data_IF_034963559566
#
_entry.id   IF_034963559566
#
_cell.length_a   1.000
_cell.length_b   1.000
_cell.length_c   1.000
_cell.angle_alpha   90.00
_cell.angle_beta   90.00
_cell.angle_gamma   90.00
#
_symmetry.space_group_name_H-M   'P 1'
#
loop_
_entity.id
_entity.type
_entity.pdbx_description
1 polymer ?
#
# COMPACT_ATOMS: atom_id res chain seq x y z
N UNK A 1 -58.33 -15.90 6.43
CA UNK A 1 -57.46 -14.84 6.84
C UNK A 1 -56.11 -16.16 7.20
N UNK A 2 -55.21 -16.56 6.14
CA UNK A 2 -54.37 -17.58 6.29
C UNK A 2 -53.08 -17.12 7.25
N UNK A 3 -52.56 -17.62 8.68
CA UNK A 3 -51.70 -16.56 9.28
C UNK A 3 -50.53 -17.67 8.35
N UNK A 4 -49.26 -16.52 8.16
CA UNK A 4 -48.09 -16.67 7.67
C UNK A 4 -47.15 -17.43 8.42
N UNK A 5 -46.53 -19.29 8.37
CA UNK A 5 -46.05 -19.51 9.45
C UNK A 5 -44.43 -19.39 9.11
N UNK A 6 -43.92 -18.41 8.02
CA UNK A 6 -42.72 -17.83 7.93
C UNK A 6 -42.08 -16.83 8.42
N UNK A 7 -42.51 -16.06 9.80
CA UNK A 7 -41.79 -14.88 10.40
C UNK A 7 -41.27 -15.28 11.51
N UNK A 8 -39.88 -15.54 11.71
CA UNK A 8 -39.11 -15.50 12.15
C UNK A 8 -39.35 -15.00 13.84
N UNK A 9 -40.05 -15.56 14.66
CA UNK A 9 -40.12 -14.47 16.01
C UNK A 9 -38.51 -14.49 16.47
N UNK A 10 -38.11 -12.85 16.80
CA UNK A 10 -37.02 -12.89 17.35
C UNK A 10 -35.46 -13.26 17.32
N UNK A 11 -35.36 -11.89 16.00
CA UNK A 11 -33.88 -11.53 15.68
C UNK A 11 -34.04 -10.01 16.78
N UNK A 12 -33.86 -10.10 17.70
CA UNK A 12 -33.77 -9.09 18.65
C UNK A 12 -32.02 -8.87 17.87
N UNK A 13 -32.45 -7.79 17.42
CA UNK A 13 -30.33 -7.35 16.92
C UNK A 13 -29.92 -7.18 18.43
N UNK A 14 -29.30 -7.68 18.71
CA UNK A 14 -28.43 -7.50 20.30
C UNK A 14 -27.67 -6.19 19.57
N UNK A 15 -27.43 -5.16 20.50
CA UNK A 15 -26.63 -4.46 20.07
C UNK A 15 -25.38 -4.64 19.37
N UNK A 16 -25.00 -4.02 18.23
CA UNK A 16 -23.61 -4.13 17.55
C UNK A 16 -23.29 -3.48 18.83
N UNK A 17 -22.06 -4.22 19.43
CA UNK A 17 -21.08 -3.38 20.30
C UNK A 17 -20.30 -3.05 19.59
N UNK A 18 -20.00 -2.00 18.69
CA UNK A 18 -19.35 -0.83 18.17
C UNK A 18 -18.77 -0.47 19.50
N UNK A 19 -17.89 -1.73 19.71
CA UNK A 19 -16.67 -1.24 20.73
C UNK A 19 -15.68 -0.52 20.17
N UNK A 20 -15.81 0.67 20.51
CA UNK A 20 -15.28 2.19 19.86
C UNK A 20 -13.52 2.08 19.79
N UNK A 21 -13.05 1.59 19.25
CA UNK A 21 -11.46 1.55 19.26
C UNK A 21 -11.40 2.73 19.88
N UNK A 22 -10.62 2.94 20.93
CA UNK A 22 -10.05 4.00 21.57
C UNK A 22 -9.25 4.63 20.85
N UNK A 23 -9.49 6.37 20.78
CA UNK A 23 -8.80 6.98 19.71
C UNK A 23 -6.81 6.28 20.12
N UNK A 24 -6.43 6.35 21.01
CA UNK A 24 -4.88 5.55 21.35
C UNK A 24 -4.76 4.45 20.53
N UNK A 25 -5.91 3.55 20.43
CA UNK A 25 -5.64 2.44 19.31
C UNK A 25 -5.38 2.33 18.18
N UNK A 26 -6.61 3.71 17.80
CA UNK A 26 -6.53 3.91 16.59
C UNK A 26 -5.14 4.87 15.79
N UNK A 27 -4.99 5.72 16.86
CA UNK A 27 -3.22 6.29 16.69
C UNK A 27 -2.11 5.40 16.73
N UNK A 28 -2.04 4.32 17.46
CA UNK A 28 -1.21 3.57 17.17
C UNK A 28 -1.33 2.79 15.81
N UNK A 29 -2.23 2.44 15.90
CA UNK A 29 -2.50 1.55 14.12
C UNK A 29 -1.83 2.81 13.52
N UNK A 30 -1.97 3.93 13.29
CA UNK A 30 -1.78 5.02 12.21
C UNK A 30 -0.19 4.73 11.98
N UNK A 31 0.12 5.03 13.04
CA UNK A 31 1.21 5.22 13.78
C UNK A 31 2.45 4.15 12.84
N UNK A 32 2.06 2.38 13.15
CA UNK A 32 2.01 1.22 12.38
C UNK A 32 2.56 1.54 10.92
N UNK A 33 1.14 1.89 10.14
CA UNK A 33 0.91 1.90 8.46
C UNK A 33 1.60 2.77 8.51
N UNK A 34 2.03 4.10 9.29
CA UNK A 34 3.01 5.48 8.73
C UNK A 34 4.13 4.64 9.11
N UNK A 35 4.78 4.49 9.91
CA UNK A 35 5.94 3.99 10.17
C UNK A 35 6.79 2.80 9.21
N UNK A 36 5.96 1.49 8.20
CA UNK A 36 5.97 1.05 7.24
C UNK A 36 6.06 1.51 6.08
N UNK A 37 4.96 2.75 5.88
CA UNK A 37 5.09 3.23 4.92
C UNK A 37 6.51 4.42 4.54
N UNK A 38 6.53 5.02 5.71
CA UNK A 38 7.93 5.21 5.30
C UNK A 38 9.22 4.74 5.51
N UNK A 39 9.14 3.58 6.24
CA UNK A 39 10.48 2.57 5.70
C UNK A 39 10.49 2.41 4.13
N UNK A 40 9.55 1.86 3.61
CA UNK A 40 9.32 1.81 2.19
C UNK A 40 10.06 2.88 1.23
N UNK A 41 9.51 4.03 1.55
CA UNK A 41 9.99 5.14 0.80
C UNK A 41 11.65 4.91 1.01
N UNK A 42 11.78 4.98 2.31
CA UNK A 42 13.49 5.18 2.54
C UNK A 42 14.45 3.83 2.16
N UNK A 43 13.81 2.95 1.90
CA UNK A 43 14.57 1.79 1.31
C UNK A 43 14.34 1.94 -0.04
N UNK A 44 13.39 2.62 -0.54
CA UNK A 44 13.21 2.81 -2.18
C UNK A 44 14.42 3.82 -2.57
N UNK A 45 14.46 5.00 -1.70
CA UNK A 45 15.64 5.76 -1.46
C UNK A 45 17.32 5.60 -1.65
N UNK A 46 17.58 4.46 -0.75
CA UNK A 46 18.59 3.93 -0.20
C UNK A 46 18.92 2.87 -1.39
N UNK A 47 18.33 2.05 -2.14
CA UNK A 47 18.18 1.47 -3.51
C UNK A 47 18.07 1.50 -4.45
N UNK A 48 17.65 2.95 -4.78
CA UNK A 48 17.77 3.63 -6.34
C UNK A 48 19.04 4.51 -6.25
N UNK A 49 19.90 4.78 -7.21
CA UNK A 49 21.04 5.36 -7.49
C UNK A 49 20.38 7.20 -7.40
N UNK A 50 20.04 7.51 -6.32
CA UNK A 50 19.81 9.49 -6.28
C UNK A 50 20.46 9.85 -6.79
N UNK A 51 20.79 10.28 -7.92
CA UNK A 51 21.78 11.27 -8.60
C UNK A 51 20.91 12.26 -9.07
N UNK A 52 20.35 12.97 -7.89
CA UNK A 52 19.37 14.21 -7.39
C UNK A 52 19.65 15.36 -8.96
N UNK A 53 18.73 15.08 -10.12
CA UNK A 53 18.67 16.45 -10.93
C UNK A 53 17.66 16.08 -11.99
N UNK A 54 16.62 16.34 -10.72
CA UNK A 54 15.35 17.33 -11.01
C UNK A 54 15.77 18.70 -11.26
N UNK A 55 15.58 19.54 -12.33
CA UNK A 55 16.52 20.55 -12.05
C UNK A 55 16.16 21.70 -11.15
N UNK A 56 17.12 21.99 -10.50
CA UNK A 56 16.30 23.21 -9.51
C UNK A 56 15.93 23.10 -8.29
N UNK A 57 16.67 23.25 -7.22
CA UNK A 57 16.10 23.87 -5.76
C UNK A 57 15.96 22.42 -4.84
N UNK A 58 14.89 21.90 -5.14
CA UNK A 58 14.45 21.36 -3.83
C UNK A 58 14.48 19.70 -4.14
N UNK A 59 15.05 19.19 -3.18
CA UNK A 59 14.88 17.84 -3.51
C UNK A 59 13.91 16.93 -3.27
N UNK A 60 13.63 16.19 -4.43
CA UNK A 60 12.30 15.23 -4.73
C UNK A 60 12.11 14.54 -3.61
N UNK A 61 13.03 14.28 -2.44
CA UNK A 61 12.68 13.43 -1.65
C UNK A 61 12.06 13.94 -0.15
N UNK A 62 12.05 15.06 -0.36
CA UNK A 62 10.51 15.52 0.58
C UNK A 62 9.53 15.45 0.13
N UNK A 63 9.31 15.45 -0.98
CA UNK A 63 7.77 15.17 -1.54
C UNK A 63 7.27 13.46 -1.81
N UNK A 64 8.11 12.68 -1.54
CA UNK A 64 7.91 11.35 -1.71
C UNK A 64 6.69 10.87 -0.64
N UNK A 65 6.61 11.44 0.14
CA UNK A 65 5.34 10.58 0.94
C UNK A 65 4.42 11.27 0.64
N UNK A 66 3.93 12.60 -0.14
CA UNK A 66 2.84 13.13 -0.27
C UNK A 66 2.47 12.41 -1.50
N UNK A 67 3.18 12.06 -2.60
CA UNK A 67 3.65 11.52 -4.17
C UNK A 67 3.67 10.33 -4.36
N UNK A 68 4.24 9.29 -3.30
CA UNK A 68 4.33 7.83 -3.46
C UNK A 68 2.88 7.23 -3.64
N UNK A 69 1.95 7.50 -3.27
CA UNK A 69 0.42 6.57 -3.68
C UNK A 69 0.10 6.98 -5.34
N UNK A 70 0.27 8.01 -5.67
CA UNK A 70 0.12 8.74 -7.03
C UNK A 70 1.43 7.87 -7.66
N UNK A 71 2.65 7.95 -7.41
CA UNK A 71 3.56 7.26 -7.94
C UNK A 71 2.93 5.63 -8.49
N UNK A 72 2.41 4.78 -7.00
CA UNK A 72 1.97 3.87 -7.31
C UNK A 72 1.00 3.09 -8.29
N UNK A 73 0.15 4.34 -8.40
CA UNK A 73 -0.73 4.45 -9.67
C UNK A 73 -0.12 4.45 -11.00
N UNK A 74 0.64 5.34 -11.16
CA UNK A 74 1.76 5.95 -12.54
C UNK A 74 2.48 4.16 -12.62
N UNK A 75 3.01 3.85 -11.55
CA UNK A 75 3.61 2.91 -12.05
C UNK A 75 3.04 1.47 -12.30
N UNK A 76 1.71 1.08 -12.13
CA UNK A 76 0.95 0.23 -12.73
C UNK A 76 0.15 0.38 -13.66
N UNK A 77 -0.40 2.09 -13.85
CA UNK A 77 -1.23 2.25 -14.89
C UNK A 77 -0.55 2.69 -16.00
N UNK A 78 0.62 3.45 -15.85
CA UNK A 78 1.29 4.43 -17.08
C UNK A 78 2.43 3.85 -17.43
N UNK A 79 3.73 3.42 -16.51
CA UNK A 79 4.99 2.56 -16.57
C UNK A 79 5.36 1.44 -17.57
N UNK A 80 3.89 0.83 -17.57
CA UNK A 80 3.91 -0.10 -18.48
C UNK A 80 4.80 -0.44 -19.77
N UNK A 81 5.86 -0.90 -19.90
CA UNK A 81 6.66 -1.48 -20.95
C UNK A 81 7.62 -0.59 -21.48
N UNK A 82 7.60 0.47 -21.72
CA UNK A 82 7.81 1.44 -22.47
C UNK A 82 9.36 2.32 -21.71
N UNK A 83 8.87 2.83 -20.25
CA UNK A 83 9.95 3.41 -19.49
C UNK A 83 10.84 3.03 -18.63
N UNK A 84 10.93 1.83 -18.84
CA UNK A 84 12.55 0.90 -18.20
C UNK A 84 13.78 0.59 -19.06
N UNK A 85 14.12 1.82 -19.54
CA UNK A 85 15.14 1.27 -20.28
C UNK A 85 16.53 0.76 -18.75
N UNK A 86 16.08 1.42 -17.74
CA UNK A 86 16.95 0.41 -16.47
C UNK A 86 16.67 -0.20 -15.84
N UNK A 87 15.24 -0.38 -15.97
CA UNK A 87 14.48 -1.97 -15.56
C UNK A 87 14.48 -2.62 -16.30
N UNK A 88 14.57 -2.98 -17.60
CA UNK A 88 14.81 -4.22 -18.62
C UNK A 88 13.61 -4.72 -18.80
N UNK A 89 13.39 -5.08 -20.42
CA UNK A 89 12.27 -6.75 -20.49
C UNK A 89 13.33 -7.33 -19.57
N UNK A 90 12.53 -8.11 -18.06
CA UNK A 90 13.04 -8.88 -17.59
C UNK A 90 12.51 -8.65 -15.88
N UNK A 91 13.33 -10.06 -15.25
CA UNK A 91 12.55 -10.32 -14.33
C UNK A 91 12.83 -9.61 -12.93
N UNK A 92 13.62 -8.07 -13.00
CA UNK A 92 13.50 -6.88 -11.97
C UNK A 92 12.26 -5.91 -12.21
N UNK A 93 11.55 -6.06 -13.15
CA UNK A 93 9.98 -5.42 -13.19
C UNK A 93 9.29 -6.31 -12.60
N UNK A 94 9.33 -7.56 -12.88
CA UNK A 94 8.02 -8.69 -12.27
C UNK A 94 8.72 -8.57 -10.99
N UNK A 95 9.55 -8.78 -10.27
CA UNK A 95 10.21 -8.15 -9.08
C UNK A 95 9.26 -7.50 -8.29
N UNK A 96 9.67 -6.14 -8.56
CA UNK A 96 8.85 -4.67 -8.02
C UNK A 96 7.04 -5.02 -8.52
N UNK A 97 6.75 -5.66 -9.48
CA UNK A 97 5.37 -5.62 -9.27
C UNK A 97 4.68 -7.03 -8.54
N UNK A 98 5.47 -7.99 -8.57
CA UNK A 98 4.82 -8.70 -7.46
C UNK A 98 4.82 -8.43 -6.32
N UNK A 99 6.73 -7.28 -5.73
CA UNK A 99 6.31 -7.10 -4.34
C UNK A 99 4.52 -5.72 -4.17
N UNK A 100 4.70 -5.03 -5.16
CA UNK A 100 3.33 -4.28 -4.94
C UNK A 100 2.01 -5.40 -5.26
N UNK A 101 2.16 -6.61 -5.77
CA UNK A 101 1.50 -7.45 -5.56
C UNK A 101 1.19 -8.39 -4.40
N UNK A 102 1.77 -8.22 -3.61
CA UNK A 102 2.02 -8.63 -2.25
C UNK A 102 0.76 -8.40 -1.22
N UNK A 103 0.61 -6.81 -0.90
CA UNK A 103 -0.51 -6.20 -0.13
C UNK A 103 -1.78 -7.27 -0.48
N UNK A 104 -2.24 -7.75 -1.74
CA UNK A 104 -3.76 -8.25 -2.10
C UNK A 104 -3.22 -9.28 -1.90
N UNK A 105 -1.76 -10.66 -2.06
CA UNK A 105 -1.85 -11.77 -2.03
C UNK A 105 -1.90 -12.12 -0.52
N UNK A 106 -1.18 -10.78 0.71
CA UNK A 106 -0.98 -11.39 1.92
C UNK A 106 -2.42 -10.59 2.78
N UNK A 107 -3.16 -10.22 1.71
CA UNK A 107 -4.87 -9.78 2.38
C UNK A 107 -5.91 -10.61 2.40
N UNK A 108 -6.07 -11.48 1.16
CA UNK A 108 -6.54 -12.33 0.73
C UNK A 108 -6.12 -13.93 1.72
N UNK A 109 -4.79 -13.70 1.92
CA UNK A 109 -4.60 -14.71 2.88
C UNK A 109 -4.85 -14.88 4.56
N UNK A 110 -4.86 -13.35 4.67
CA UNK A 110 -5.20 -13.44 5.99
C UNK A 110 -6.91 -13.37 6.22
N UNK A 111 -7.42 -12.77 5.28
CA UNK A 111 -8.91 -13.01 5.05
C UNK A 111 -9.51 -15.21 5.29
N UNK A 112 -8.51 -15.56 4.64
CA UNK A 112 -8.57 -17.13 4.37
C UNK A 112 -8.53 -17.53 5.88
N UNK A 113 -7.27 -17.01 6.34
CA UNK A 113 -7.04 -18.00 7.45
C UNK A 113 -7.17 -17.44 8.56
N UNK A 114 -8.09 -16.61 8.63
CA UNK A 114 -8.84 -16.19 9.92
C UNK A 114 -7.64 -15.42 11.11
N UNK A 115 -6.17 -15.50 10.67
CA UNK A 115 -5.35 -15.88 11.65
C UNK A 115 -4.36 -13.88 12.62
N UNK A 116 -4.75 -13.85 13.95
CA UNK A 116 -4.35 -12.78 14.32
C UNK A 116 -2.97 -12.40 14.38
N UNK A 117 -1.93 -13.31 14.01
CA UNK A 117 -0.59 -13.13 14.14
C UNK A 117 -0.33 -12.16 12.46
N UNK A 118 -0.99 -12.75 11.20
CA UNK A 118 -1.31 -12.00 10.35
C UNK A 118 -2.03 -10.74 10.11
N UNK A 119 -2.60 -10.44 11.05
CA UNK A 119 -3.57 -8.78 11.22
C UNK A 119 -2.30 -8.25 11.62
N UNK A 120 -0.93 -9.06 12.38
CA UNK A 120 -0.30 -7.95 13.11
C UNK A 120 0.54 -6.94 12.61
N UNK A 121 1.06 -7.85 11.43
CA UNK A 121 2.00 -7.76 9.70
C UNK A 121 1.12 -7.42 8.70
N UNK A 122 0.26 -6.75 8.67
CA UNK A 122 -0.20 -5.79 7.98
C UNK A 122 0.19 -4.83 7.65
N UNK A 123 0.55 -3.69 8.84
CA UNK A 123 1.41 -2.21 8.29
C UNK A 123 2.24 -2.63 7.84
N UNK A 124 3.52 -3.65 7.53
CA UNK A 124 4.66 -3.66 7.14
C UNK A 124 3.94 -4.28 5.27
N UNK A 125 3.42 -5.52 5.31
CA UNK A 125 2.80 -5.58 4.26
C UNK A 125 1.94 -5.09 2.68
N UNK A 126 1.52 -4.00 3.70
CA UNK A 126 0.33 -2.67 3.07
C UNK A 126 1.47 -1.83 2.62
N UNK A 127 1.53 -0.85 4.27
CA UNK A 127 2.12 0.05 4.01
C UNK A 127 3.80 0.03 3.16
N UNK A 128 4.94 -0.81 3.88
CA UNK A 128 6.37 -0.80 3.27
C UNK A 128 5.56 -1.06 1.71
N UNK A 129 4.99 -1.71 0.93
CA UNK A 129 4.92 -1.81 -0.45
C UNK A 129 4.72 -0.92 -1.47
N UNK A 130 3.33 0.04 -0.43
CA UNK A 130 2.87 1.35 -1.31
C UNK A 130 4.08 2.51 -1.21
N UNK A 131 4.65 2.34 -0.05
CA UNK A 131 5.63 3.52 0.19
C UNK A 131 6.97 3.10 -1.13
N UNK A 132 7.31 2.05 -1.10
CA UNK A 132 8.59 1.42 -2.21
C UNK A 132 8.09 1.72 -3.68
N UNK A 133 7.55 0.60 -4.32
CA UNK A 133 6.56 1.11 -5.46
C UNK A 133 6.05 2.16 -5.51
N UNK A 134 5.24 2.45 -4.65
CA UNK A 134 4.92 4.10 -4.93
C UNK A 134 6.39 5.25 -5.22
N UNK A 135 7.63 5.12 -4.76
CA UNK A 135 8.50 6.07 -4.71
C UNK A 135 9.34 5.94 -6.27
N UNK A 136 9.72 4.36 -6.27
CA UNK A 136 9.65 3.94 -7.78
C UNK A 136 8.92 4.26 -8.83
N UNK A 137 7.92 4.64 -8.31
CA UNK A 137 6.84 5.22 -9.75
C UNK A 137 7.01 6.74 -10.00
N UNK A 138 6.83 7.24 -8.60
CA UNK A 138 7.19 8.94 -9.01
C UNK A 138 8.92 8.82 -9.33
N UNK A 139 9.53 8.19 -9.17
CA UNK A 139 11.28 8.18 -9.55
C UNK A 139 11.38 8.18 -11.25
N UNK A 140 10.68 7.52 -11.58
CA UNK A 140 10.57 6.40 -12.75
C UNK A 140 9.57 7.38 -13.56
N UNK A 141 8.26 8.04 -13.52
CA UNK A 141 8.06 8.72 -14.07
C UNK A 141 8.70 9.70 -14.10
N UNK A 142 9.15 10.61 -13.53
CA UNK A 142 9.93 11.80 -13.20
C UNK A 142 11.18 12.05 -14.13
N UNK A 143 11.97 10.85 -14.45
CA UNK A 143 13.04 10.10 -15.09
C UNK A 143 12.34 10.22 -16.48
N UNK A 144 11.24 9.79 -16.77
CA UNK A 144 10.73 9.59 -18.24
C UNK A 144 10.57 11.10 -18.83
N UNK A 145 10.04 11.65 -17.97
CA UNK A 145 9.46 13.31 -18.35
C UNK A 145 11.19 14.32 -18.71
N UNK A 146 11.80 13.77 -18.47
CA UNK A 146 13.25 14.77 -19.17
C UNK A 146 13.34 14.35 -20.57
#
# INVERSE_FOLDING_TARGET
MAENPYLPAGVEAGPQDSSGMSARAVFREILKYLGAYLLGIIASIALTPVKMAMGGHVPLCFLYPILAPIGLLLFYFYLEGAYLPFGGKGLIYWFFFTVGFVPFVMEVLAYLSRSRRLRAWRPLWIGFPIGFVGTLGVYYTAAASI
#
